data_IF_625756237335
#
_entry.id   IF_625756237335
#
_cell.length_a   1.000
_cell.length_b   1.000
_cell.length_c   1.000
_cell.angle_alpha   90.00
_cell.angle_beta   90.00
_cell.angle_gamma   90.00
#
_symmetry.space_group_name_H-M   'P 1'
#
loop_
_entity.id
_entity.type
_entity.pdbx_description
1 polymer ?
#
# COMPACT_ATOMS: atom_id res chain seq x y z
N UNK A 1 -16.49 -9.06 25.15
CA UNK A 1 -15.44 -9.64 24.02
C UNK A 1 -14.50 -8.53 24.11
N UNK A 2 -13.35 -8.85 23.46
CA UNK A 2 -12.35 -7.98 22.95
C UNK A 2 -12.19 -8.13 21.16
N UNK A 3 -12.17 -6.95 21.29
CA UNK A 3 -12.25 -6.79 19.79
C UNK A 3 -10.73 -6.92 19.14
N UNK A 4 -10.54 -7.14 17.97
CA UNK A 4 -9.31 -7.04 16.96
C UNK A 4 -9.23 -6.99 15.75
N UNK A 5 -8.51 -5.60 15.68
CA UNK A 5 -8.31 -5.43 13.89
C UNK A 5 -6.93 -5.10 13.27
N UNK A 6 -6.96 -5.31 12.59
CA UNK A 6 -5.26 -5.64 12.03
C UNK A 6 -5.05 -4.18 11.81
N UNK A 7 -3.83 -3.70 12.42
CA UNK A 7 -3.36 -2.13 12.41
C UNK A 7 -2.28 -1.91 11.03
N UNK A 8 -1.83 -2.62 10.64
CA UNK A 8 -1.16 -2.15 9.98
C UNK A 8 -0.30 -3.83 9.23
N UNK A 9 0.15 -4.15 7.70
CA UNK A 9 1.12 -4.63 7.26
C UNK A 9 2.01 -4.22 6.81
N UNK A 10 3.57 -4.22 6.92
CA UNK A 10 4.59 -3.84 6.49
C UNK A 10 4.90 -4.55 4.46
N UNK A 11 4.97 -3.48 3.90
CA UNK A 11 5.30 -3.82 2.43
C UNK A 11 6.88 -3.95 2.30
N UNK A 12 7.66 -4.62 1.95
CA UNK A 12 8.68 -4.40 1.88
C UNK A 12 9.25 -4.07 0.02
N UNK A 13 10.27 -2.84 0.64
CA UNK A 13 10.04 -1.75 -1.07
C UNK A 13 11.55 -1.51 -0.88
N UNK A 14 12.19 -1.78 -2.55
CA UNK A 14 13.60 -1.48 -2.69
C UNK A 14 13.27 0.49 -3.06
N UNK A 15 12.48 1.16 -3.47
CA UNK A 15 12.46 2.77 -3.55
C UNK A 15 11.62 3.31 -2.94
N UNK A 16 11.80 3.99 -1.51
CA UNK A 16 10.65 4.44 -0.82
C UNK A 16 10.34 5.29 -1.33
N UNK A 17 10.81 6.58 -1.78
CA UNK A 17 10.36 7.13 -2.74
C UNK A 17 9.31 6.86 -3.73
N UNK A 18 9.86 6.42 -4.51
CA UNK A 18 8.88 5.87 -5.60
C UNK A 18 7.56 5.23 -5.02
N UNK A 19 7.94 4.53 -3.84
CA UNK A 19 6.60 4.14 -3.41
C UNK A 19 6.01 4.70 -2.47
N UNK A 20 6.14 6.07 -1.80
CA UNK A 20 5.32 7.05 -1.68
C UNK A 20 4.60 7.69 -2.49
N UNK A 21 5.52 7.80 -3.76
CA UNK A 21 4.60 8.87 -4.94
C UNK A 21 3.67 7.92 -5.69
N UNK A 22 4.26 6.61 -5.62
CA UNK A 22 2.68 5.71 -6.00
C UNK A 22 1.70 5.53 -5.57
N UNK A 23 1.37 5.63 -3.88
CA UNK A 23 0.41 5.44 -3.31
C UNK A 23 -0.02 6.40 -3.06
N UNK A 24 1.01 7.74 -2.96
CA UNK A 24 0.26 9.12 -2.13
C UNK A 24 -0.69 9.68 -3.41
N UNK A 25 0.63 9.98 -4.26
CA UNK A 25 0.15 11.23 -5.84
C UNK A 25 -0.27 10.04 -6.16
N UNK A 26 -0.42 8.67 -7.38
CA UNK A 26 -0.37 7.89 -7.92
C UNK A 26 -2.07 7.42 -7.60
N UNK A 27 -2.07 6.63 -6.63
CA UNK A 27 -3.23 6.34 -6.56
C UNK A 27 -4.04 7.58 -5.16
N UNK A 28 -3.28 8.64 -4.90
CA UNK A 28 -3.70 8.94 -3.87
C UNK A 28 -4.57 8.91 -2.41
N UNK A 29 -3.99 7.88 -1.88
CA UNK A 29 -3.95 7.48 -0.60
C UNK A 29 -3.56 8.35 -0.05
N UNK A 30 -4.00 8.71 1.36
CA UNK A 30 -3.77 9.69 2.28
C UNK A 30 -2.01 8.95 2.94
N UNK A 31 -1.25 9.85 3.15
CA UNK A 31 0.14 9.52 3.95
C UNK A 31 0.23 9.90 4.72
N UNK A 32 -0.36 9.15 6.01
CA UNK A 32 -0.33 9.06 7.15
C UNK A 32 1.06 9.93 8.06
N UNK A 33 1.95 9.05 7.63
CA UNK A 33 3.69 9.32 8.17
C UNK A 33 4.24 9.55 7.10
N UNK A 34 5.37 10.50 7.23
CA UNK A 34 6.75 9.87 6.46
C UNK A 34 7.72 10.59 7.61
N UNK A 35 8.29 9.97 8.37
CA UNK A 35 9.37 9.79 9.04
C UNK A 35 10.74 9.76 8.87
N UNK A 36 11.91 10.49 8.98
CA UNK A 36 13.02 9.89 8.83
C UNK A 36 13.67 10.36 10.10
N UNK A 37 14.25 9.29 10.52
CA UNK A 37 15.03 8.89 12.15
C UNK A 37 16.73 9.49 11.57
N UNK A 38 17.18 8.79 11.05
CA UNK A 38 18.73 9.39 10.52
C UNK A 38 18.67 8.87 9.11
N UNK A 39 19.91 8.41 8.50
CA UNK A 39 20.30 8.21 7.54
C UNK A 39 20.22 6.54 7.23
N UNK A 40 19.41 5.77 7.96
CA UNK A 40 19.24 4.31 7.80
C UNK A 40 18.11 3.93 8.37
N UNK A 41 17.05 4.81 8.88
CA UNK A 41 15.85 4.96 9.42
C UNK A 41 14.50 5.83 8.51
N UNK A 42 13.72 5.32 7.99
CA UNK A 42 12.90 6.02 7.50
C UNK A 42 11.69 5.30 7.52
N UNK A 43 10.28 5.63 8.22
CA UNK A 43 8.84 5.36 8.26
C UNK A 43 8.05 5.88 7.37
N UNK A 44 7.15 5.62 6.38
CA UNK A 44 6.45 5.94 5.27
C UNK A 44 5.11 5.00 5.99
N UNK A 45 3.61 5.84 6.31
CA UNK A 45 2.37 4.65 6.48
C UNK A 45 1.62 5.41 5.72
N UNK A 46 0.94 5.02 4.56
CA UNK A 46 -0.45 5.20 4.14
C UNK A 46 -1.46 4.17 4.50
N UNK A 47 -2.91 5.10 4.08
CA UNK A 47 -4.19 3.96 4.48
C UNK A 47 -4.58 4.17 3.02
N UNK A 48 -5.79 3.11 2.64
CA UNK A 48 -6.08 3.18 2.03
C UNK A 48 -7.54 3.86 2.45
N UNK A 49 -7.91 4.77 1.28
CA UNK A 49 -9.66 5.86 1.73
C UNK A 49 -9.99 4.34 2.17
N UNK A 50 -11.09 4.83 3.02
CA UNK A 50 -11.90 3.72 3.68
C UNK A 50 -11.53 2.63 4.71
N UNK A 51 -10.49 1.92 4.78
CA UNK A 51 -9.57 1.12 5.49
C UNK A 51 -8.93 1.51 6.80
N UNK A 52 -9.23 0.59 7.58
CA UNK A 52 -8.57 0.73 9.43
C UNK A 52 -7.72 0.18 9.18
N UNK A 53 -7.10 -1.11 7.98
CA UNK A 53 -5.73 -0.89 8.03
C UNK A 53 -4.70 -0.71 7.30
N UNK A 54 -3.72 0.21 7.15
CA UNK A 54 -2.96 0.63 7.17
C UNK A 54 -1.43 -0.30 6.78
N UNK A 55 -1.03 0.15 5.50
CA UNK A 55 0.33 0.10 4.55
C UNK A 55 1.74 0.38 4.96
N UNK A 56 2.76 -0.04 5.90
CA UNK A 56 4.12 0.66 5.53
C UNK A 56 5.51 0.29 5.21
N UNK A 57 6.41 1.23 4.87
CA UNK A 57 7.21 0.74 3.92
C UNK A 57 8.10 1.84 4.61
N UNK A 58 9.33 1.79 4.26
CA UNK A 58 10.49 2.31 4.57
C UNK A 58 11.71 1.61 4.55
N UNK A 59 12.88 2.29 4.95
CA UNK A 59 14.67 1.85 5.23
C UNK A 59 14.36 1.34 6.99
N UNK A 60 15.17 0.23 6.58
CA UNK A 60 15.79 -0.31 8.13
C UNK A 60 14.24 -1.02 8.92
N UNK A 61 13.24 -0.50 8.97
CA UNK A 61 12.06 -1.45 9.29
C UNK A 61 11.45 -3.16 9.06
N UNK A 62 12.20 -3.31 8.18
CA UNK A 62 12.00 -5.02 7.98
C UNK A 62 12.73 -5.20 7.31
N UNK A 63 13.47 -6.89 7.95
CA UNK A 63 14.35 -7.52 7.32
C UNK A 63 13.76 -8.67 5.99
N UNK A 64 12.51 -8.39 5.26
CA UNK A 64 12.25 -8.41 4.53
C UNK A 64 12.97 -8.44 3.31
N UNK A 65 12.99 -9.10 1.82
CA UNK A 65 13.60 -8.10 0.58
C UNK A 65 12.77 -7.52 0.09
N UNK A 66 13.05 -6.54 -0.24
CA UNK A 66 12.02 -5.96 -1.14
C UNK A 66 11.53 -6.64 -2.24
N UNK A 67 9.96 -6.68 -2.73
CA UNK A 67 9.03 -7.25 -3.75
C UNK A 67 8.88 -8.55 -3.03
N UNK A 68 9.32 -8.98 -2.03
CA UNK A 68 8.70 -10.15 -1.70
C UNK A 68 7.76 -10.53 -0.73
N UNK A 69 6.85 -9.55 -0.90
CA UNK A 69 5.10 -9.59 0.05
C UNK A 69 4.27 -10.18 -0.96
N UNK A 70 3.51 -11.37 -0.78
CA UNK A 70 3.08 -12.02 -1.41
C UNK A 70 1.59 -11.93 -1.26
N UNK A 71 0.41 -11.76 -2.27
CA UNK A 71 -1.21 -12.15 -1.86
C UNK A 71 -1.47 -10.62 -0.88
N UNK A 72 -1.03 -9.37 -0.98
CA UNK A 72 -2.00 -8.15 -0.38
C UNK A 72 -3.50 -7.97 -1.22
N UNK A 73 -4.11 -8.62 -0.43
CA UNK A 73 -5.71 -8.26 -1.20
C UNK A 73 -6.01 -6.74 -0.60
N UNK A 74 -6.94 -6.40 -1.48
CA UNK A 74 -7.47 -4.80 -1.26
C UNK A 74 -9.13 -5.44 -1.31
N UNK A 75 -10.14 -4.82 -0.77
CA UNK A 75 -11.68 -5.69 -0.90
C UNK A 75 -11.81 -4.28 -1.62
N UNK A 76 -12.96 -3.70 -2.15
CA UNK A 76 -13.56 -3.17 -3.37
C UNK A 76 -15.17 -3.38 -3.77
N UNK A 77 -16.06 -2.07 -3.19
CA UNK A 77 -17.50 -2.83 -3.39
C UNK A 77 -17.36 -3.15 -4.80
N UNK A 78 -16.79 -2.45 -5.99
CA UNK A 78 -17.02 -2.69 -7.08
C UNK A 78 -15.40 -2.69 -7.62
N UNK A 79 -15.87 -3.95 -8.61
CA UNK A 79 -14.21 -4.51 -9.21
C UNK A 79 -13.62 -3.68 -10.64
N UNK A 80 -15.27 -3.97 -11.01
CA UNK A 80 -15.10 -2.97 -12.66
C UNK A 80 -14.38 -1.23 -12.54
N UNK A 81 -15.43 -0.84 -11.52
CA UNK A 81 -15.06 0.45 -11.20
C UNK A 81 -13.59 0.87 -10.48
N UNK A 82 -13.54 -0.08 -10.02
CA UNK A 82 -11.40 -0.12 -9.17
C UNK A 82 -10.50 -0.15 -10.21
N UNK A 83 -11.39 -1.06 -11.33
CA UNK A 83 -9.96 -1.61 -12.27
C UNK A 83 -9.92 -0.01 -13.54
N UNK A 84 -10.96 0.41 -13.71
CA UNK A 84 -11.21 2.07 -14.42
C UNK A 84 -10.94 3.27 -13.93
N UNK A 85 -11.06 3.28 -12.86
CA UNK A 85 -10.30 4.04 -12.02
C UNK A 85 -8.46 4.09 -12.08
N UNK A 86 -8.21 2.81 -11.50
CA UNK A 86 -6.48 2.51 -11.82
C UNK A 86 -5.95 2.81 -13.07
N UNK A 87 -6.47 2.69 -13.95
CA UNK A 87 -6.42 2.68 -15.38
C UNK A 87 -6.31 3.91 -16.08
N UNK A 88 -7.37 4.83 -15.23
CA UNK A 88 -7.56 6.25 -15.39
C UNK A 88 -6.40 7.06 -14.93
N UNK A 89 -5.61 6.22 -13.62
CA UNK A 89 -4.72 6.96 -13.08
C UNK A 89 -3.28 6.46 -13.55
N UNK A 90 -3.40 6.18 -14.57
CA UNK A 90 -2.21 5.30 -15.57
C UNK A 90 -1.48 4.30 -14.83
N UNK A 91 -2.11 3.21 -14.06
CA UNK A 91 -1.41 2.05 -13.33
C UNK A 91 -1.59 1.34 -14.30
N UNK A 92 -0.88 0.19 -13.97
CA UNK A 92 -0.88 -1.09 -15.15
C UNK A 92 -1.77 -2.02 -14.07
N UNK A 93 -2.30 -2.18 -14.40
CA UNK A 93 -3.95 -3.18 -13.67
C UNK A 93 -3.67 -4.28 -14.80
N UNK A 94 -4.04 -6.06 -14.33
CA UNK A 94 -4.27 -7.21 -15.19
C UNK A 94 -5.57 -6.60 -15.09
N UNK A 95 -6.28 -6.98 -16.45
CA UNK A 95 -7.94 -7.18 -16.82
C UNK A 95 -8.30 -7.78 -15.68
N UNK A 96 -9.56 -7.48 -15.07
CA UNK A 96 -10.65 -8.20 -14.18
C UNK A 96 -10.63 -9.59 -15.06
N UNK A 97 -10.80 -10.47 -13.69
CA UNK A 97 -11.39 -11.95 -14.15
C UNK A 97 -12.49 -12.22 -12.90
N UNK A 98 -13.27 -13.42 -14.00
CA UNK A 98 -14.23 -13.69 -13.00
C UNK A 98 -13.55 -14.87 -13.00
N UNK A 99 -13.95 -15.84 -10.91
CA UNK A 99 -13.32 -17.22 -11.17
C UNK A 99 -14.69 -17.97 -10.89
N UNK A 100 -15.93 -17.73 -11.37
CA UNK A 100 -16.58 -18.59 -10.47
C UNK A 100 -16.85 -19.77 -11.96
#
# INVERSE_FOLDING_TARGET
MVDYRIELVMVPVADVDRSRAFYGDTLGWPVDHDVRVDEHLRFVQVTPPGSACSISFGEGISEMAPGTLRALQVVVASVDDAYADLVARGVEAAPVQDLD
#
